data_IF_725381711780
#
_entry.id   IF_725381711780
#
_cell.length_a   1.000
_cell.length_b   1.000
_cell.length_c   1.000
_cell.angle_alpha   90.00
_cell.angle_beta   90.00
_cell.angle_gamma   90.00
#
_symmetry.space_group_name_H-M   'P 1'
#
loop_
_entity.id
_entity.type
_entity.pdbx_description
1 polymer ?
#
# COMPACT_ATOMS: atom_id res chain seq x y z
N UNK A 1 13.11 -18.17 -2.78
CA UNK A 1 13.11 -18.55 -1.35
C UNK A 1 12.01 -18.46 -0.78
N UNK A 2 11.95 -20.11 -0.11
CA UNK A 2 10.67 -20.01 0.51
C UNK A 2 10.26 -18.84 1.61
N UNK A 3 9.16 -17.96 2.06
CA UNK A 3 8.99 -17.26 2.98
C UNK A 3 8.99 -17.61 4.28
N UNK A 4 10.17 -17.49 5.04
CA UNK A 4 10.08 -17.67 6.59
C UNK A 4 8.83 -17.03 7.66
N UNK A 5 8.26 -18.48 8.33
CA UNK A 5 7.14 -18.40 8.88
C UNK A 5 7.05 -17.25 10.17
N UNK A 6 6.43 -16.57 10.53
CA UNK A 6 6.14 -15.66 11.85
C UNK A 6 6.12 -16.00 13.27
N UNK A 7 4.88 -17.19 12.77
CA UNK A 7 4.37 -17.58 13.73
C UNK A 7 3.91 -19.05 13.13
N UNK A 8 3.57 -19.69 14.39
CA UNK A 8 3.01 -21.34 14.30
C UNK A 8 2.50 -21.85 15.11
N UNK A 9 1.17 -21.79 15.02
CA UNK A 9 -0.03 -22.64 15.92
C UNK A 9 -0.77 -23.07 15.16
N UNK A 10 -2.28 -22.84 15.55
CA UNK A 10 -3.71 -23.52 14.77
C UNK A 10 -4.60 -22.40 14.44
N UNK A 11 -5.95 -22.87 13.79
CA UNK A 11 -7.22 -22.12 13.93
C UNK A 11 -7.87 -23.08 14.73
N UNK A 12 -8.23 -22.51 15.68
CA UNK A 12 -9.43 -23.65 16.14
C UNK A 12 -10.63 -22.78 16.04
N UNK A 13 -12.29 -23.95 16.24
CA UNK A 13 -13.12 -23.15 16.48
C UNK A 13 -13.68 -24.54 16.68
N UNK A 14 -14.56 -24.42 17.58
CA UNK A 14 -15.31 -25.63 18.48
C UNK A 14 -14.52 -27.02 18.21
N UNK A 15 -14.35 -27.74 18.17
CA UNK A 15 -13.92 -28.79 18.32
C UNK A 15 -12.99 -29.04 17.42
N UNK A 16 -12.67 -28.21 15.49
CA UNK A 16 -12.05 -28.05 14.82
C UNK A 16 -10.43 -27.65 15.09
N UNK A 17 -9.73 -28.39 14.85
CA UNK A 17 -8.04 -27.45 14.92
C UNK A 17 -7.40 -27.76 13.77
N UNK A 18 -6.92 -26.72 12.92
CA UNK A 18 -5.95 -26.62 11.50
C UNK A 18 -4.87 -26.00 11.87
N UNK A 19 -3.94 -27.20 11.95
CA UNK A 19 -2.35 -26.58 12.14
C UNK A 19 -1.92 -25.55 10.66
N UNK A 20 -1.22 -24.48 11.10
CA UNK A 20 -1.17 -23.18 10.15
C UNK A 20 -0.13 -22.46 10.81
N UNK A 21 0.74 -21.50 9.93
CA UNK A 21 2.26 -21.11 9.63
C UNK A 21 1.60 -19.56 9.06
N UNK A 22 1.99 -18.51 9.78
CA UNK A 22 1.44 -17.49 8.94
C UNK A 22 2.84 -16.69 8.83
N UNK A 23 2.58 -16.05 7.48
CA UNK A 23 3.62 -15.26 6.82
C UNK A 23 3.16 -13.49 6.98
N UNK A 24 4.47 -12.83 6.59
CA UNK A 24 3.62 -11.31 6.33
C UNK A 24 3.07 -11.48 4.92
N UNK A 25 2.04 -10.64 4.74
CA UNK A 25 1.46 -10.54 3.55
C UNK A 25 1.52 -9.06 2.49
N UNK A 26 2.35 -8.26 3.35
CA UNK A 26 2.86 -6.79 2.89
C UNK A 26 4.70 -6.57 3.11
N UNK A 27 5.26 -6.22 2.30
CA UNK A 27 6.63 -6.03 2.87
C UNK A 27 6.46 -4.32 2.49
N UNK A 28 6.62 -3.65 3.11
CA UNK A 28 7.23 -1.72 2.98
C UNK A 28 8.35 -1.65 1.89
N UNK A 29 7.95 -0.46 1.25
CA UNK A 29 9.13 -0.02 -0.21
C UNK A 29 10.39 0.81 1.01
N UNK A 30 10.82 -0.19 1.68
CA UNK A 30 11.86 1.31 2.74
C UNK A 30 12.95 0.66 2.16
N UNK A 31 13.79 2.26 1.54
CA UNK A 31 15.14 1.96 1.55
C UNK A 31 16.16 2.25 2.97
N UNK A 32 16.64 1.45 3.29
CA UNK A 32 17.37 1.46 4.44
C UNK A 32 19.06 2.54 4.31
N UNK A 33 18.63 3.04 5.35
CA UNK A 33 19.29 4.20 5.85
C UNK A 33 20.24 3.61 6.64
N UNK A 34 22.02 3.94 6.90
CA UNK A 34 22.73 3.15 8.07
C UNK A 34 23.68 5.16 8.34
N UNK A 35 23.59 5.22 9.67
CA UNK A 35 23.83 6.38 10.50
C UNK A 35 25.47 6.26 10.84
N UNK A 36 26.25 7.00 9.75
CA UNK A 36 27.23 7.41 9.89
C UNK A 36 28.13 8.23 10.39
N UNK A 37 29.23 8.53 10.88
CA UNK A 37 29.62 9.61 11.49
C UNK A 37 30.23 10.26 9.85
N UNK A 38 29.76 11.56 9.72
CA UNK A 38 30.46 12.32 8.82
C UNK A 38 32.08 12.35 8.51
N UNK A 39 32.71 12.34 9.40
CA UNK A 39 33.94 12.59 9.00
C UNK A 39 34.40 11.31 8.42
N UNK A 40 34.28 9.84 8.73
CA UNK A 40 35.07 8.73 8.32
C UNK A 40 34.14 7.71 8.02
N UNK A 41 32.48 8.01 8.12
CA UNK A 41 31.51 6.83 7.39
C UNK A 41 31.86 5.84 8.58
N UNK A 42 32.12 5.99 10.12
CA UNK A 42 32.02 5.06 10.83
C UNK A 42 31.11 5.07 11.34
N UNK A 43 30.66 3.43 11.83
CA UNK A 43 29.18 3.18 12.21
C UNK A 43 28.84 3.76 13.41
N UNK A 44 27.88 4.40 13.54
CA UNK A 44 27.38 4.90 14.80
C UNK A 44 26.36 3.61 15.46
N UNK A 45 27.23 3.45 16.86
CA UNK A 45 26.30 3.05 17.91
C UNK A 45 25.87 3.51 18.71
N UNK A 46 24.49 2.76 19.68
CA UNK A 46 24.24 3.19 20.81
C UNK A 46 24.36 2.97 22.13
N UNK A 47 24.43 3.77 22.99
CA UNK A 47 24.82 3.12 24.41
C UNK A 47 23.81 3.22 25.29
N UNK A 48 23.17 2.43 26.08
CA UNK A 48 21.80 2.85 27.45
C UNK A 48 22.58 3.40 28.30
N UNK A 49 22.27 4.84 28.79
CA UNK A 49 22.30 5.54 29.69
C UNK A 49 21.30 5.70 30.69
N UNK A 50 21.80 5.10 31.99
CA UNK A 50 21.12 5.77 33.49
C UNK A 50 20.84 7.80 33.12
N UNK A 51 19.84 7.81 33.00
CA UNK A 51 19.43 9.35 32.97
C UNK A 51 19.97 10.30 34.47
N UNK A 52 19.87 9.21 35.54
CA UNK A 52 19.76 9.93 36.59
C UNK A 52 21.38 9.59 36.92
N UNK A 53 22.16 8.91 36.92
CA UNK A 53 23.51 8.74 37.19
C UNK A 53 24.81 9.12 35.78
N UNK A 54 24.14 9.46 34.08
CA UNK A 54 24.93 9.36 33.47
C UNK A 54 25.52 8.53 33.15
N UNK A 55 25.47 7.87 33.42
CA UNK A 55 26.52 6.41 33.25
C UNK A 55 26.20 5.26 32.24
N UNK A 56 26.35 4.76 31.29
CA UNK A 56 26.25 3.22 30.73
C UNK A 56 25.92 2.06 31.87
N UNK A 57 25.04 1.62 31.39
CA UNK A 57 24.06 0.30 31.97
C UNK A 57 24.17 -0.88 31.08
N UNK A 58 24.52 -1.93 31.63
CA UNK A 58 23.84 -3.07 31.03
C UNK A 58 22.74 -4.11 31.16
N UNK A 59 22.61 -4.39 30.04
CA UNK A 59 21.45 -4.82 29.51
C UNK A 59 20.49 -5.77 30.49
N UNK A 60 21.52 -6.73 31.16
CA UNK A 60 21.26 -7.03 33.03
C UNK A 60 20.74 -6.64 33.72
N UNK A 61 21.06 -5.04 33.68
CA UNK A 61 20.99 -4.10 34.88
C UNK A 61 19.55 -3.20 34.89
N UNK A 62 18.49 -3.68 33.22
CA UNK A 62 17.71 -2.67 32.98
C UNK A 62 16.91 -4.08 32.92
N UNK A 63 15.48 -3.46 34.08
CA UNK A 63 13.84 -4.10 34.02
C UNK A 63 13.15 -3.11 33.42
N UNK A 64 12.18 -3.86 33.10
CA UNK A 64 10.73 -3.09 32.68
C UNK A 64 9.68 -2.73 33.95
N UNK A 65 9.46 -1.75 34.21
CA UNK A 65 8.61 -1.10 35.04
C UNK A 65 6.98 -0.01 34.71
N UNK A 66 6.41 -0.57 35.24
CA UNK A 66 4.74 0.26 35.26
C UNK A 66 4.77 1.28 35.78
N UNK A 67 4.84 2.47 35.35
CA UNK A 67 3.90 3.34 36.45
C UNK A 67 2.67 4.05 36.79
N UNK A 68 2.03 3.38 37.85
CA UNK A 68 0.89 3.36 38.21
C UNK A 68 0.35 4.93 38.85
N UNK A 69 1.22 5.28 39.48
CA UNK A 69 1.14 6.82 40.02
C UNK A 69 2.29 7.72 39.70
N UNK A 70 2.47 8.65 39.22
CA UNK A 70 3.34 9.90 39.00
C UNK A 70 4.19 9.35 40.12
N UNK A 71 5.42 8.82 40.04
CA UNK A 71 7.51 8.55 40.31
C UNK A 71 6.96 7.22 41.60
N UNK A 72 5.86 6.89 40.87
CA UNK A 72 5.52 4.92 41.43
C UNK A 72 5.20 4.07 40.68
N UNK A 73 6.67 3.58 40.61
CA UNK A 73 6.76 2.45 39.41
C UNK A 73 6.87 0.94 40.19
N UNK A 74 6.19 -0.08 39.41
CA UNK A 74 6.43 -1.28 39.59
C UNK A 74 7.26 -2.10 38.76
N UNK A 75 8.17 -2.55 39.09
CA UNK A 75 9.45 -3.64 38.52
C UNK A 75 8.53 -5.03 38.14
N UNK A 76 8.37 -5.17 37.02
CA UNK A 76 8.06 -6.48 35.87
C UNK A 76 9.32 -7.53 35.48
N UNK A 77 9.10 -8.90 36.33
CA UNK A 77 10.34 -9.21 35.35
C UNK A 77 9.42 -10.66 33.86
N UNK A 78 10.70 -10.99 33.63
CA UNK A 78 9.67 -11.79 32.48
C UNK A 78 9.30 -12.96 32.90
N UNK A 79 9.49 -13.68 34.35
CA UNK A 79 8.39 -14.47 35.56
C UNK A 79 6.72 -14.01 34.72
N UNK A 80 6.62 -12.78 35.70
CA UNK A 80 5.35 -12.12 35.95
C UNK A 80 5.00 -12.17 34.42
N UNK A 81 5.54 -11.54 33.45
CA UNK A 81 4.79 -11.93 31.92
C UNK A 81 4.64 -13.02 31.18
N UNK A 82 5.21 -14.28 32.09
CA UNK A 82 4.89 -15.68 32.04
C UNK A 82 3.94 -16.06 32.53
N UNK A 83 3.89 -15.46 33.80
CA UNK A 83 2.44 -15.88 34.97
C UNK A 83 1.27 -15.52 34.19
N UNK A 84 1.37 -14.49 33.03
CA UNK A 84 -0.09 -14.38 32.52
C UNK A 84 -0.33 -15.09 31.36
N UNK A 85 -1.12 -16.11 32.12
CA UNK A 85 -1.45 -17.41 31.37
C UNK A 85 -3.17 -16.87 30.30
N UNK A 86 -2.23 -16.34 29.09
CA UNK A 86 -3.57 -16.14 28.20
C UNK A 86 -3.85 -16.97 27.22
N UNK A 87 -4.54 -17.51 27.40
CA UNK A 87 -5.70 -18.15 26.32
C UNK A 87 -5.32 -18.22 25.34
N UNK A 88 -4.76 -19.12 24.15
CA UNK A 88 -4.54 -19.26 22.61
C UNK A 88 -3.06 -18.70 22.29
N UNK A 89 -2.22 -19.20 23.14
CA UNK A 89 -0.69 -18.66 23.14
C UNK A 89 -0.30 -19.18 21.39
N UNK A 90 -0.93 -20.35 20.86
CA UNK A 90 -0.61 -20.75 19.84
C UNK A 90 -1.71 -21.18 18.91
N UNK A 91 -2.85 -20.33 19.25
CA UNK A 91 -4.29 -20.48 18.25
C UNK A 91 -4.37 -19.12 17.73
N UNK A 92 -5.13 -19.34 16.56
CA UNK A 92 -6.22 -18.26 16.46
C UNK A 92 -7.81 -18.71 16.84
N UNK A 93 -8.24 -18.62 17.83
CA UNK A 93 -9.64 -19.03 17.78
C UNK A 93 -10.24 -18.03 17.75
N UNK A 94 -11.53 -18.58 16.94
CA UNK A 94 -12.32 -18.11 16.11
C UNK A 94 -13.75 -18.42 16.74
N UNK A 95 -13.99 -17.22 17.49
CA UNK A 95 -15.27 -16.84 17.91
C UNK A 95 -16.61 -16.85 17.69
N UNK A 96 -16.62 -15.80 16.37
CA UNK A 96 -17.51 -15.57 15.54
C UNK A 96 -17.62 -16.00 14.15
N UNK A 97 -18.63 -15.65 13.10
CA UNK A 97 -18.38 -15.88 11.74
C UNK A 97 -19.35 -14.61 11.27
N UNK A 98 -18.81 -13.64 10.61
CA UNK A 98 -19.62 -12.04 10.57
C UNK A 98 -19.62 -11.75 8.88
N UNK A 99 -20.31 -11.02 8.44
CA UNK A 99 -20.16 -10.57 6.74
C UNK A 99 -19.03 -9.45 6.88
N UNK A 100 -18.32 -9.30 5.55
CA UNK A 100 -16.75 -8.75 5.89
C UNK A 100 -17.38 -7.57 5.75
N UNK A 101 -18.34 -6.54 4.93
CA UNK A 101 -19.18 -5.51 5.37
C UNK A 101 -19.36 -4.80 6.15
N UNK A 102 -19.55 -5.62 7.61
CA UNK A 102 -19.70 -5.28 8.34
C UNK A 102 -19.13 -4.47 9.47
N UNK A 103 -17.65 -4.84 8.96
CA UNK A 103 -15.94 -4.39 9.89
C UNK A 103 -15.92 -3.27 9.16
N UNK A 104 -15.98 -2.14 10.18
CA UNK A 104 -15.18 -1.35 9.74
C UNK A 104 -13.81 -1.01 9.40
N UNK A 105 -13.37 -0.64 8.36
CA UNK A 105 -11.69 -0.57 7.55
C UNK A 105 -10.98 0.24 9.15
N UNK A 106 -11.20 1.00 9.81
CA UNK A 106 -10.76 1.31 10.69
C UNK A 106 -10.08 0.58 11.96
N UNK A 107 -10.77 -0.43 11.95
CA UNK A 107 -9.94 -2.09 12.83
C UNK A 107 -8.98 -2.50 12.29
N UNK A 108 -8.89 -2.51 10.78
CA UNK A 108 -7.54 -3.54 10.64
C UNK A 108 -5.92 -2.72 10.48
N UNK A 109 -5.52 -3.40 11.10
CA UNK A 109 -3.46 -2.55 11.23
C UNK A 109 -3.02 -3.97 9.92
N UNK A 110 -2.65 -5.00 10.19
CA UNK A 110 -1.75 -5.67 9.69
C UNK A 110 -2.50 -6.98 8.89
N UNK A 111 -1.82 -7.40 7.59
CA UNK A 111 -2.21 -8.57 7.45
C UNK A 111 -1.50 -9.72 6.98
N UNK A 112 -1.25 -11.03 7.56
CA UNK A 112 -1.01 -11.97 7.29
C UNK A 112 -1.45 -13.14 6.51
N UNK A 113 -0.52 -13.84 5.52
CA UNK A 113 -0.73 -15.26 4.80
C UNK A 113 -0.81 -16.34 6.09
N UNK A 114 -1.91 -16.61 6.08
CA UNK A 114 -1.72 -18.17 6.56
C UNK A 114 -2.06 -19.41 5.75
N UNK A 115 -1.13 -20.48 6.06
CA UNK A 115 -0.85 -20.78 5.05
C UNK A 115 -0.39 -22.79 5.74
N UNK A 116 -1.20 -23.47 5.38
CA UNK A 116 -1.01 -24.99 6.22
C UNK A 116 0.40 -25.24 6.96
N UNK A 117 0.56 -26.39 8.21
CA UNK A 117 1.76 -26.76 8.43
C UNK A 117 1.70 -28.44 7.63
N UNK A 118 3.09 -29.07 7.50
CA UNK A 118 3.01 -30.14 6.59
C UNK A 118 2.35 -31.29 7.41
N UNK A 119 1.32 -32.10 6.58
CA UNK A 119 0.13 -32.73 6.88
C UNK A 119 -1.45 -32.02 7.63
N UNK A 120 -1.53 -31.24 7.12
CA UNK A 120 -2.54 -30.00 7.69
C UNK A 120 -3.54 -29.63 6.52
N UNK A 121 -2.97 -30.15 4.94
CA UNK A 121 -3.59 -29.27 4.06
C UNK A 121 -4.98 -30.02 3.51
N UNK A 122 -5.30 -30.88 4.17
CA UNK A 122 -6.55 -31.59 3.78
C UNK A 122 -7.76 -30.70 5.01
N UNK A 123 -7.04 -30.80 5.98
CA UNK A 123 -8.02 -29.76 6.99
C UNK A 123 -8.11 -28.15 6.57
N UNK A 124 -7.10 -27.70 6.21
CA UNK A 124 -7.16 -26.66 5.42
C UNK A 124 -7.73 -25.92 4.66
N UNK A 125 -7.73 -26.93 3.51
CA UNK A 125 -8.88 -27.21 2.55
C UNK A 125 -10.10 -27.02 2.33
N UNK A 126 -10.19 -27.69 3.30
CA UNK A 126 -11.44 -27.86 3.60
C UNK A 126 -12.38 -26.84 4.33
N UNK A 127 -11.23 -26.06 5.30
CA UNK A 127 -11.88 -24.78 6.03
C UNK A 127 -12.13 -23.49 5.04
N UNK A 128 -11.06 -23.66 4.19
CA UNK A 128 -11.31 -22.68 2.92
C UNK A 128 -12.05 -22.61 2.27
N UNK A 129 -12.85 -24.07 1.91
CA UNK A 129 -13.74 -24.35 1.16
C UNK A 129 -15.33 -23.84 2.23
N UNK A 130 -15.35 -24.35 2.93
CA UNK A 130 -16.11 -23.57 3.83
C UNK A 130 -16.42 -22.16 4.31
N UNK A 131 -15.39 -21.49 4.29
CA UNK A 131 -15.84 -20.21 4.44
C UNK A 131 -15.60 -19.49 3.16
N UNK A 132 -15.58 -20.08 1.87
CA UNK A 132 -15.63 -19.48 0.66
C UNK A 132 -17.12 -19.68 0.32
N UNK A 133 -17.55 -20.94 0.53
CA UNK A 133 -19.00 -21.41 0.31
C UNK A 133 -19.87 -20.33 1.14
N UNK A 134 -19.81 -19.83 2.37
CA UNK A 134 -20.41 -19.32 3.55
C UNK A 134 -20.54 -17.69 3.25
N UNK A 135 -19.33 -17.21 2.36
CA UNK A 135 -19.19 -16.15 3.01
C UNK A 135 -18.89 -15.33 3.42
N UNK A 136 -18.64 -15.60 4.58
CA UNK A 136 -18.59 -15.11 5.79
C UNK A 136 -17.10 -15.06 6.17
N UNK A 137 -16.84 -13.78 7.65
CA UNK A 137 -15.12 -14.20 7.87
C UNK A 137 -15.03 -14.85 9.36
N UNK A 138 -14.05 -15.33 9.74
CA UNK A 138 -14.26 -15.38 11.03
C UNK A 138 -13.36 -14.60 11.85
N UNK A 139 -14.31 -14.12 13.10
CA UNK A 139 -13.31 -12.93 13.84
C UNK A 139 -13.07 -13.99 15.46
N UNK A 140 -11.83 -13.76 15.66
CA UNK A 140 -11.13 -14.59 17.13
C UNK A 140 -9.82 -13.68 17.77
N UNK A 141 -9.36 -14.11 18.61
CA UNK A 141 -8.47 -13.83 19.27
C UNK A 141 -7.33 -14.75 19.03
N UNK A 142 -5.90 -14.12 18.73
CA UNK A 142 -4.83 -14.61 18.95
C UNK A 142 -3.16 -14.22 19.38
N UNK A 143 -2.43 -14.93 19.89
CA UNK A 143 -1.24 -14.45 20.70
C UNK A 143 -0.24 -14.45 19.76
N UNK A 144 0.55 -13.25 19.75
CA UNK A 144 1.80 -13.10 18.87
C UNK A 144 2.60 -12.24 19.46
N UNK A 145 3.99 -12.55 20.05
CA UNK A 145 4.88 -11.87 20.80
C UNK A 145 4.63 -11.37 21.84
N UNK A 146 3.31 -12.03 22.97
CA UNK A 146 3.19 -12.14 24.03
C UNK A 146 2.00 -11.21 24.64
N UNK A 147 1.90 -10.71 22.86
CA UNK A 147 0.52 -9.86 23.32
C UNK A 147 -0.49 -10.78 22.38
N UNK A 148 -1.93 -10.57 23.34
CA UNK A 148 -3.14 -10.31 22.42
C UNK A 148 -3.95 -9.38 21.44
N UNK A 149 -4.08 -9.87 20.53
CA UNK A 149 -4.68 -9.44 18.96
C UNK A 149 -6.00 -10.08 18.74
N UNK A 150 -7.16 -9.52 18.27
CA UNK A 150 -8.06 -9.34 17.87
C UNK A 150 -8.02 -9.63 16.29
N UNK A 151 -8.34 -10.71 15.38
CA UNK A 151 -8.08 -11.20 14.00
C UNK A 151 -9.15 -11.28 13.60
N UNK A 152 -9.20 -11.06 11.97
CA UNK A 152 -10.75 -11.52 10.88
C UNK A 152 -9.54 -12.25 10.19
N UNK A 153 -10.06 -13.88 10.38
CA UNK A 153 -9.70 -14.69 9.03
C UNK A 153 -10.32 -14.33 7.98
N UNK A 154 -9.94 -14.43 7.04
CA UNK A 154 -10.80 -14.06 5.59
C UNK A 154 -10.44 -15.12 4.43
N UNK A 155 -10.99 -15.64 3.52
CA UNK A 155 -10.08 -15.84 2.04
C UNK A 155 -10.17 -15.32 1.19
N UNK A 156 -9.09 -15.10 0.42
CA UNK A 156 -8.45 -14.17 -0.43
C UNK A 156 -7.86 -15.49 -1.27
N UNK A 157 -8.05 -15.34 -2.80
CA UNK A 157 -7.20 -15.61 -3.87
C UNK A 157 -6.94 -17.39 -3.37
N UNK A 158 -7.84 -17.93 -2.68
CA UNK A 158 -8.21 -19.59 -2.27
C UNK A 158 -6.93 -19.66 -1.01
N UNK A 159 -6.09 -18.55 -0.28
CA UNK A 159 -5.54 -18.28 0.67
C UNK A 159 -6.19 -17.55 1.82
N UNK A 160 -5.59 -18.38 3.00
CA UNK A 160 -6.55 -17.76 4.16
C UNK A 160 -5.35 -16.64 4.57
N UNK A 161 -6.25 -15.31 4.93
CA UNK A 161 -5.74 -14.01 5.45
C UNK A 161 -5.95 -13.86 6.58
N UNK A 162 -5.02 -13.88 7.83
CA UNK A 162 -5.63 -13.13 8.98
C UNK A 162 -5.50 -11.69 8.89
N UNK A 163 -6.25 -10.81 8.93
CA UNK A 163 -6.24 -9.23 9.62
C UNK A 163 -6.05 -8.90 11.01
N UNK A 164 -5.22 -8.69 11.66
CA UNK A 164 -5.11 -8.02 12.60
C UNK A 164 -5.98 -7.06 13.12
N UNK A 165 -6.52 -7.00 14.03
CA UNK A 165 -7.41 -5.78 14.34
C UNK A 165 -7.24 -4.97 15.59
N UNK A 166 -7.66 -3.92 15.70
CA UNK A 166 -7.46 -3.02 16.98
C UNK A 166 -8.55 -3.78 17.86
N UNK A 167 -8.85 -3.45 18.84
CA UNK A 167 -9.91 -3.50 19.86
C UNK A 167 -10.60 -2.04 19.74
N UNK A 168 -12.36 -2.31 20.04
CA UNK A 168 -12.89 -1.59 20.06
C UNK A 168 -12.83 0.19 21.23
N UNK A 169 -12.08 -0.57 22.35
CA UNK A 169 -11.41 0.49 22.92
C UNK A 169 -10.50 1.40 22.53
N UNK A 170 -9.47 0.57 21.67
CA UNK A 170 -8.23 1.31 21.03
C UNK A 170 -8.92 2.55 19.77
N UNK A 171 -10.29 2.27 19.68
CA UNK A 171 -10.45 3.34 18.26
C UNK A 171 -10.88 4.77 19.23
N UNK A 172 -10.62 5.51 18.75
CA UNK A 172 -11.19 6.95 19.01
C UNK A 172 -12.50 7.21 18.11
N UNK A 173 -13.23 7.81 19.29
CA UNK A 173 -14.61 8.60 18.25
C UNK A 173 -14.23 10.19 17.52
N UNK A 174 -14.85 10.08 16.38
CA UNK A 174 -14.65 11.17 15.99
C UNK A 174 -15.39 12.62 16.40
N UNK A 175 -15.39 12.53 17.35
CA UNK A 175 -16.24 13.40 18.30
C UNK A 175 -15.34 14.30 18.83
N UNK A 176 -15.12 15.68 18.15
CA UNK A 176 -14.04 16.89 18.82
C UNK A 176 -12.98 17.43 17.50
N UNK A 177 -12.64 16.08 16.72
CA UNK A 177 -12.82 16.65 15.50
C UNK A 177 -12.91 17.88 14.45
N UNK A 178 -14.27 17.75 14.07
CA UNK A 178 -14.99 18.60 13.36
C UNK A 178 -15.78 19.31 14.34
N UNK A 179 -16.07 20.56 13.94
CA UNK A 179 -16.60 21.86 14.90
C UNK A 179 -18.30 21.06 14.62
N UNK A 180 -18.75 21.39 16.03
CA UNK A 180 -20.45 21.17 16.29
C UNK A 180 -21.30 20.87 15.66
N UNK A 181 -20.86 22.62 14.81
CA UNK A 181 -21.81 22.96 13.95
C UNK A 181 -20.98 23.33 12.64
N UNK A 182 -21.32 22.38 11.34
CA UNK A 182 -20.58 22.74 9.90
C UNK A 182 -21.71 24.17 9.09
N UNK A 183 -21.01 25.07 8.34
CA UNK A 183 -21.52 25.54 7.70
C UNK A 183 -22.88 25.16 6.66
N UNK A 184 -24.10 25.88 6.33
CA UNK A 184 -24.53 25.12 5.75
C UNK A 184 -24.71 25.38 4.37
N UNK A 185 -24.55 23.79 3.08
CA UNK A 185 -23.74 23.94 2.49
C UNK A 185 -25.39 24.30 1.32
N UNK A 186 -25.18 25.11 -0.19
CA UNK A 186 -26.26 25.28 -1.01
C UNK A 186 -26.40 23.79 -1.55
N UNK A 187 -27.80 23.34 -2.64
CA UNK A 187 -27.60 22.62 -3.26
C UNK A 187 -26.93 22.43 -4.46
N UNK A 188 -26.72 23.84 -5.23
CA UNK A 188 -25.79 24.05 -6.28
C UNK A 188 -24.48 23.72 -6.30
N UNK A 189 -23.58 24.47 -4.58
CA UNK A 189 -22.30 23.80 -4.69
C UNK A 189 -22.77 22.11 -4.27
N UNK A 190 -23.41 21.28 -3.33
CA UNK A 190 -23.55 19.93 -3.78
C UNK A 190 -23.31 19.41 -5.41
N UNK A 191 -24.23 20.18 -6.04
CA UNK A 191 -24.47 19.26 -7.54
C UNK A 191 -22.87 19.57 -8.22
N UNK A 192 -22.47 20.50 -8.03
CA UNK A 192 -21.24 20.51 -8.69
C UNK A 192 -19.93 19.54 -8.23
N UNK A 193 -20.22 19.60 -6.73
CA UNK A 193 -19.15 18.69 -6.36
C UNK A 193 -19.55 17.22 -6.54
N UNK A 194 -20.51 16.69 -7.02
CA UNK A 194 -21.16 15.71 -7.28
C UNK A 194 -20.68 15.37 -8.56
N UNK A 195 -21.02 16.57 -9.58
CA UNK A 195 -20.35 16.51 -10.85
C UNK A 195 -18.83 16.70 -11.07
N UNK A 196 -17.64 16.33 -10.37
CA UNK A 196 -16.55 16.70 -10.26
C UNK A 196 -16.24 15.09 -9.47
N UNK A 197 -16.99 15.08 -8.96
CA UNK A 197 -16.44 13.38 -7.96
C UNK A 197 -16.91 12.11 -9.14
N UNK A 198 -18.01 12.54 -9.87
CA UNK A 198 -18.53 11.55 -11.02
C UNK A 198 -17.19 11.83 -11.95
N UNK A 199 -16.69 12.84 -12.27
CA UNK A 199 -15.36 13.43 -13.11
C UNK A 199 -14.41 12.28 -13.16
N UNK A 200 -14.57 12.13 -11.70
CA UNK A 200 -13.09 11.63 -11.14
C UNK A 200 -13.53 9.70 -10.72
N UNK A 201 -14.68 9.18 -10.80
CA UNK A 201 -15.09 7.86 -10.82
C UNK A 201 -14.22 6.61 -11.52
N UNK A 202 -14.06 6.02 -11.19
CA UNK A 202 -13.50 4.58 -12.05
C UNK A 202 -13.55 3.24 -10.86
N UNK A 203 -13.01 2.34 -11.80
CA UNK A 203 -12.78 1.36 -11.23
C UNK A 203 -11.45 1.28 -10.36
N UNK A 204 -11.37 0.64 -9.17
CA UNK A 204 -10.26 0.65 -8.41
C UNK A 204 -9.07 -0.19 -8.72
N UNK A 205 -7.65 0.53 -9.41
CA UNK A 205 -6.68 0.13 -10.30
C UNK A 205 -5.60 0.33 -9.24
N UNK A 206 -5.03 -0.57 -8.25
CA UNK A 206 -3.93 -0.39 -7.24
C UNK A 206 -2.39 -0.13 -8.23
N UNK A 207 -2.54 -0.54 -9.39
CA UNK A 207 -1.05 -0.38 -9.85
C UNK A 207 -0.77 0.78 -10.64
N UNK A 208 -1.98 1.68 -10.69
CA UNK A 208 -2.03 3.40 -10.80
C UNK A 208 -1.35 4.52 -9.66
N UNK A 209 -1.42 3.60 -8.86
CA UNK A 209 -0.63 4.29 -7.84
C UNK A 209 1.01 3.79 -7.22
N UNK A 210 1.54 4.80 -7.80
CA UNK A 210 3.36 4.69 -7.84
C UNK A 210 4.03 5.08 -6.50
N UNK A 211 4.92 4.70 -6.17
CA UNK A 211 5.63 5.75 -5.28
C UNK A 211 6.51 6.40 -5.39
N UNK A 212 6.08 7.57 -5.88
CA UNK A 212 7.00 8.33 -6.80
C UNK A 212 7.82 9.17 -5.60
N UNK A 213 8.14 9.09 -4.56
CA UNK A 213 9.08 9.67 -3.63
C UNK A 213 10.00 8.94 -3.65
N UNK A 214 9.82 7.40 -3.72
CA UNK A 214 11.27 6.32 -3.58
C UNK A 214 11.80 6.05 -4.36
N UNK A 215 10.63 6.37 -5.67
CA UNK A 215 11.68 6.41 -7.00
C UNK A 215 12.68 7.75 -7.52
N UNK A 216 11.99 9.26 -6.91
CA UNK A 216 12.80 10.11 -6.75
C UNK A 216 14.14 9.81 -6.15
N UNK A 217 13.90 9.29 -4.84
CA UNK A 217 15.61 9.21 -3.72
C UNK A 217 15.84 8.53 -4.43
N UNK A 218 15.69 7.17 -5.26
CA UNK A 218 16.25 6.53 -5.84
C UNK A 218 17.61 7.58 -7.10
N UNK A 219 16.69 8.04 -8.16
CA UNK A 219 17.39 8.71 -8.66
C UNK A 219 18.12 10.18 -8.58
N UNK A 220 18.50 10.59 -6.90
CA UNK A 220 18.95 11.34 -6.14
C UNK A 220 19.81 10.75 -5.58
N UNK A 221 20.28 9.08 -5.23
CA UNK A 221 21.46 8.28 -4.81
C UNK A 221 21.76 8.11 -5.95
N UNK A 222 21.67 7.55 -7.16
CA UNK A 222 22.18 7.10 -8.01
C UNK A 222 23.11 8.61 -8.76
N UNK A 223 22.38 9.93 -8.80
CA UNK A 223 23.33 10.80 -9.17
C UNK A 223 24.18 11.31 -8.60
N UNK A 224 24.07 11.01 -6.95
CA UNK A 224 25.20 11.30 -5.90
C UNK A 224 26.70 10.61 -6.18
N UNK A 225 26.07 9.13 -6.55
CA UNK A 225 26.85 8.11 -7.05
C UNK A 225 28.02 8.17 -8.13
N UNK A 226 27.18 9.04 -9.30
CA UNK A 226 27.60 9.67 -10.15
C UNK A 226 28.86 11.10 -10.06
N UNK A 227 28.51 11.24 -8.86
CA UNK A 227 29.62 12.87 -8.62
C UNK A 227 28.79 13.99 -9.08
N UNK A 228 27.09 13.71 -9.53
CA UNK A 228 26.72 14.73 -9.99
C UNK A 228 25.77 15.79 -8.42
N UNK A 229 25.98 17.07 -9.34
CA UNK A 229 25.32 17.69 -7.93
C UNK A 229 23.58 17.53 -8.23
N UNK A 230 23.05 17.88 -7.07
CA UNK A 230 21.75 17.90 -6.82
C UNK A 230 21.15 18.91 -6.83
N UNK A 231 20.69 19.25 -7.87
CA UNK A 231 19.57 20.60 -7.85
C UNK A 231 18.09 20.08 -7.15
N UNK A 232 18.07 21.23 -5.83
CA UNK A 232 16.67 20.92 -5.45
C UNK A 232 15.38 21.15 -6.51
N UNK A 233 14.14 20.66 -6.36
CA UNK A 233 13.84 20.54 -7.17
C UNK A 233 12.91 22.17 -6.68
N UNK A 234 12.41 22.79 -7.73
CA UNK A 234 11.37 24.16 -7.24
C UNK A 234 10.49 24.03 -6.18
N UNK A 235 10.56 24.72 -5.27
CA UNK A 235 9.64 24.63 -4.32
C UNK A 235 8.18 25.49 -5.16
N UNK A 236 7.55 24.14 -5.11
CA UNK A 236 5.88 24.54 -5.73
C UNK A 236 5.39 25.91 -5.08
N UNK A 237 5.24 26.64 -5.79
CA UNK A 237 4.54 28.54 -5.79
C UNK A 237 3.27 28.19 -4.80
N UNK A 238 2.62 28.00 -3.53
CA UNK A 238 1.01 28.23 -3.59
C UNK A 238 0.54 29.00 -4.12
N UNK A 239 -0.19 28.39 -5.48
CA UNK A 239 -1.13 29.52 -5.82
C UNK A 239 -2.30 29.47 -4.99
N UNK A 240 -2.51 30.99 -5.16
CA UNK A 240 -3.63 31.63 -4.17
C UNK A 240 -5.22 30.55 -3.99
N UNK A 241 -5.35 30.04 -3.71
CA UNK A 241 -6.55 29.14 -3.77
C UNK A 241 -7.94 30.11 -4.04
N UNK A 242 -8.36 30.05 -5.58
CA UNK A 242 -9.34 30.97 -6.07
C UNK A 242 -11.25 30.53 -5.71
N UNK A 243 -11.88 31.75 -5.32
CA UNK A 243 -13.13 31.10 -4.58
C UNK A 243 -13.43 29.91 -4.88
N UNK A 244 -14.16 29.11 -4.10
CA UNK A 244 -14.21 27.58 -3.65
C UNK A 244 -15.39 27.30 -5.34
N UNK A 245 -16.01 28.67 -5.61
CA UNK A 245 -17.07 27.97 -7.14
C UNK A 245 -16.51 28.42 -8.36
N UNK A 246 -15.32 28.92 -8.14
CA UNK A 246 -14.58 28.99 -9.67
C UNK A 246 -13.36 27.86 -9.60
N UNK A 247 -12.69 27.71 -8.60
CA UNK A 247 -12.02 26.39 -8.21
C UNK A 247 -12.72 25.15 -8.92
N UNK A 248 -14.20 24.70 -8.36
CA UNK A 248 -14.99 23.64 -8.60
C UNK A 248 -15.31 24.27 -10.14
N UNK A 249 -15.72 25.13 -10.53
CA UNK A 249 -16.16 25.07 -11.72
C UNK A 249 -14.71 24.54 -13.28
N UNK A 250 -13.64 25.07 -12.64
CA UNK A 250 -12.19 24.94 -13.49
C UNK A 250 -12.20 23.26 -13.80
N UNK A 251 -12.20 23.11 -12.39
CA UNK A 251 -11.84 21.57 -11.88
C UNK A 251 -12.89 20.76 -13.10
N UNK A 252 -14.27 21.15 -12.92
CA UNK A 252 -15.08 20.26 -13.49
C UNK A 252 -14.50 20.35 -15.06
N UNK A 253 -14.39 21.30 -15.71
CA UNK A 253 -13.75 21.92 -17.47
C UNK A 253 -12.41 20.84 -17.48
N UNK A 254 -11.80 20.93 -16.49
CA UNK A 254 -10.59 19.80 -16.90
C UNK A 254 -10.81 18.69 -16.81
N UNK A 255 -11.49 18.05 -16.06
CA UNK A 255 -12.27 16.72 -15.75
C UNK A 255 -12.57 16.02 -17.51
N UNK A 256 -13.87 16.74 -17.85
CA UNK A 256 -14.73 17.14 -19.16
C UNK A 256 -13.09 16.50 -20.52
N UNK A 257 -12.06 17.82 -20.04
CA UNK A 257 -11.08 17.53 -21.03
C UNK A 257 -10.32 16.56 -21.24
N UNK A 258 -9.79 15.91 -19.77
CA UNK A 258 -9.04 14.68 -19.65
C UNK A 258 -9.85 13.61 -20.20
N UNK A 259 -11.05 13.45 -19.96
CA UNK A 259 -11.67 12.31 -20.15
C UNK A 259 -11.94 12.03 -22.09
N UNK A 260 -12.40 13.24 -22.59
CA UNK A 260 -12.27 13.35 -24.25
C UNK A 260 -11.00 13.38 -24.67
N UNK A 261 -9.87 13.11 -24.30
CA UNK A 261 -8.22 13.13 -24.34
C UNK A 261 -8.17 11.58 -24.48
N UNK A 262 -8.90 10.84 -23.27
CA UNK A 262 -8.35 9.73 -23.34
C UNK A 262 -9.73 8.80 -23.84
N UNK A 263 -10.90 9.35 -24.45
CA UNK A 263 -11.80 8.46 -25.06
C UNK A 263 -11.74 8.40 -26.99
N UNK A 264 -10.39 9.40 -26.95
CA UNK A 264 -9.40 9.74 -28.50
C UNK A 264 -8.82 8.55 -28.45
N UNK A 265 -8.31 8.63 -27.36
CA UNK A 265 -7.06 6.99 -27.68
C UNK A 265 -7.71 6.33 -27.09
N UNK A 266 -8.94 5.71 -26.83
CA UNK A 266 -9.15 4.38 -26.63
C UNK A 266 -9.63 3.73 -27.39
N UNK A 267 -10.54 5.11 -28.43
CA UNK A 267 -11.77 4.91 -29.78
C UNK A 267 -10.98 3.98 -30.79
N UNK A 268 -9.60 4.22 -30.78
CA UNK A 268 -8.90 4.01 -31.96
C UNK A 268 -7.72 1.99 -31.58
N UNK A 269 -8.31 1.56 -30.36
CA UNK A 269 -7.71 0.01 -30.07
C UNK A 269 -8.58 -1.02 -30.26
N UNK A 270 -10.05 -0.76 -30.66
CA UNK A 270 -10.92 -2.15 -31.06
C UNK A 270 -10.68 -1.86 -32.50
N UNK A 271 -10.26 -2.31 -33.16
CA UNK A 271 -10.28 -3.55 -34.26
C UNK A 271 -9.13 -2.79 -35.23
N UNK A 272 -8.28 -3.77 -35.19
CA UNK A 272 -7.39 -4.51 -36.46
C UNK A 272 -6.54 -5.68 -35.31
N UNK A 273 -6.75 -7.18 -36.33
CA UNK A 273 -5.98 -7.68 -35.62
C UNK A 273 -4.48 -7.13 -36.72
N UNK A 274 -2.94 -7.81 -36.52
CA UNK A 274 -2.24 -7.93 -37.45
C UNK A 274 -1.94 -7.13 -38.36
N UNK A 275 -0.99 -6.10 -38.82
CA UNK A 275 0.00 -5.79 -39.58
C UNK A 275 0.64 -4.79 -39.14
N UNK A 276 2.00 -5.22 -38.62
CA UNK A 276 2.81 -4.60 -38.63
C UNK A 276 3.57 -4.22 -40.16
N UNK A 277 3.31 -2.96 -40.22
CA UNK A 277 3.50 -2.15 -41.76
C UNK A 277 3.43 -0.59 -41.62
N UNK A 278 3.80 0.31 -42.09
CA UNK A 278 3.57 1.21 -42.42
C UNK A 278 2.69 2.05 -43.10
N UNK A 279 1.99 1.11 -43.17
CA UNK A 279 0.69 1.11 -43.94
C UNK A 279 -0.22 2.32 -43.46
N UNK A 280 -0.17 2.13 -42.06
CA UNK A 280 -1.02 3.20 -40.86
C UNK A 280 -0.35 4.65 -40.55
N UNK A 281 0.55 5.13 -40.84
CA UNK A 281 1.35 6.18 -41.03
C UNK A 281 0.85 7.64 -41.46
N UNK A 282 0.88 8.61 -41.07
CA UNK A 282 0.59 9.88 -42.14
C UNK A 282 1.63 10.07 -43.00
N UNK A 283 1.85 11.00 -44.09
CA UNK A 283 2.33 11.41 -44.83
C UNK A 283 3.38 12.20 -44.05
N UNK A 284 3.35 12.82 -43.09
CA UNK A 284 4.26 13.96 -42.07
C UNK A 284 5.26 12.75 -41.41
N UNK A 285 4.56 11.49 -40.47
CA UNK A 285 5.55 10.34 -39.88
C UNK A 285 6.39 9.74 -41.38
N UNK A 286 5.79 9.60 -41.92
CA UNK A 286 6.59 8.75 -43.12
C UNK A 286 7.90 9.45 -43.84
N UNK A 287 7.67 11.03 -43.75
CA UNK A 287 8.56 11.86 -44.31
C UNK A 287 9.67 11.94 -43.30
N UNK A 288 9.57 12.19 -41.39
CA UNK A 288 10.39 12.26 -40.80
C UNK A 288 11.20 10.75 -40.86
N UNK A 289 10.32 9.43 -40.78
CA UNK A 289 11.50 8.49 -41.28
C UNK A 289 12.15 8.30 -42.61
N UNK A 290 11.78 8.51 -43.35
CA UNK A 290 12.88 8.75 -44.64
C UNK A 290 13.83 10.21 -44.18
N UNK A 291 13.44 11.03 -43.54
CA UNK A 291 14.69 11.79 -43.34
C UNK A 291 15.63 10.70 -42.42
N UNK A 292 14.89 10.30 -40.99
CA UNK A 292 15.80 9.30 -40.60
C UNK A 292 17.00 8.64 -40.99
N UNK A 293 16.14 7.73 -42.12
CA UNK A 293 16.78 6.60 -43.25
C UNK A 293 17.31 7.41 -44.27
N UNK A 294 17.75 8.14 -44.47
CA UNK A 294 18.68 9.22 -45.81
C UNK A 294 17.95 8.93 -46.41
N UNK A 295 17.01 8.54 -46.90
CA UNK A 295 15.89 8.51 -48.43
C UNK A 295 15.67 9.72 -49.35
N UNK A 296 17.42 9.60 -50.14
CA UNK A 296 17.12 10.65 -51.10
C UNK A 296 15.80 10.88 -51.89
N UNK A 297 15.33 12.53 -52.20
CA UNK A 297 14.07 12.65 -52.77
C UNK A 297 12.80 12.58 -52.51
N UNK A 298 12.67 11.99 -51.23
CA UNK A 298 11.20 12.05 -50.24
C UNK A 298 10.33 13.54 -50.30
N UNK A 299 11.49 14.66 -50.31
CA UNK A 299 10.25 15.95 -50.49
C UNK A 299 9.19 15.91 -51.63
N UNK A 300 9.30 15.17 -52.70
CA UNK A 300 9.31 15.05 -54.08
C UNK A 300 8.28 13.80 -54.34
N UNK A 301 7.50 12.56 -53.60
CA UNK A 301 7.19 11.75 -52.83
C UNK A 301 5.85 11.97 -52.59
N UNK A 302 4.96 11.02 -53.09
CA UNK A 302 3.60 10.72 -52.54
C UNK A 302 3.70 10.10 -50.81
N UNK A 303 2.50 10.04 -50.56
CA UNK A 303 2.59 9.33 -49.24
C UNK A 303 2.85 7.52 -49.08
N UNK A 304 2.42 7.06 -50.02
CA UNK A 304 2.39 5.41 -50.65
C UNK A 304 3.86 5.22 -51.39
N UNK A 305 4.49 6.10 -52.26
CA UNK A 305 5.83 6.31 -52.61
C UNK A 305 7.10 6.18 -51.36
N UNK A 306 6.50 6.90 -50.41
CA UNK A 306 7.42 7.57 -49.33
C UNK A 306 7.14 6.35 -48.46
N UNK A 307 5.56 5.28 -47.95
CA UNK A 307 5.74 4.19 -47.65
C UNK A 307 6.50 2.98 -48.08
N UNK A 308 6.59 3.11 -49.44
CA UNK A 308 6.89 1.54 -49.91
C UNK A 308 8.85 1.96 -49.78
N UNK A 309 9.28 3.35 -49.98
CA UNK A 309 10.62 3.48 -49.77
C UNK A 309 11.11 3.64 -48.46
N UNK A 310 10.18 3.56 -47.07
CA UNK A 310 10.64 3.55 -46.18
C UNK A 310 10.51 2.28 -45.61
N UNK A 311 10.04 1.29 -46.08
CA UNK A 311 9.36 -0.65 -45.87
C UNK A 311 10.76 -0.98 -46.83
N UNK A 312 11.37 -0.86 -47.93
CA UNK A 312 12.15 -1.43 -48.60
C UNK A 312 13.85 -0.68 -47.65
N UNK A 313 14.31 0.05 -46.82
CA UNK A 313 15.37 0.72 -46.57
C UNK A 313 15.52 0.34 -44.97
N UNK A 314 14.34 -0.39 -44.60
CA UNK A 314 14.62 -1.16 -43.09
C UNK A 314 14.51 -2.78 -43.58
#
# INVERSE_FOLDING_TARGET
>A
MAPRALWKGSVTFGLVNVPVQMFSAVHEHKLQFHLVHEKDDGPIGYEKVCKLEDKPVGNDEIVKAFEYKKGQLVHLTDEDFEAVQVEGRHSIDLEDFVAYEEIDPVFFAHSYLVGPQDGAEKTYALLVRAMEKSGLVGIGKFVMRNRQYLGCLRVRDRTLTLEQMHFADEIDAPSGVVPSKLPSVGKSEIDMALNLIEGFSGTWQPEKYEDTYTDALREVIKAKLKGHEIHRAPELEQEETPDLMEALRLSVEQAKRGKRAGRSRNGQRSSNGSRSGVDGMSKRQLDELARELEIPGRSKMSRDELAEAVQAAR
#
